data_IF_847903053012
#
_entry.id   IF_847903053012
#
_cell.length_a   1.000
_cell.length_b   1.000
_cell.length_c   1.000
_cell.angle_alpha   90.00
_cell.angle_beta   90.00
_cell.angle_gamma   90.00
#
_symmetry.space_group_name_H-M   'P 1'
#
loop_
_entity.id
_entity.type
_entity.pdbx_description
1 polymer ?
#
# COMPACT_ATOMS: atom_id res chain seq x y z
N UNK A 1 25.95 -21.23 22.59
CA UNK A 1 25.41 -19.68 21.65
C UNK A 1 24.78 -19.88 20.34
N UNK A 2 23.46 -19.77 20.49
CA UNK A 2 22.38 -19.93 19.26
C UNK A 2 23.08 -19.57 17.91
N UNK A 3 23.65 -18.16 18.36
CA UNK A 3 24.40 -17.29 17.24
C UNK A 3 25.36 -17.90 16.46
N UNK A 4 26.37 -19.02 17.30
CA UNK A 4 27.37 -20.05 16.39
C UNK A 4 26.51 -20.58 15.42
N UNK A 5 25.89 -21.03 15.68
CA UNK A 5 25.01 -22.19 15.01
C UNK A 5 24.31 -21.76 13.66
N UNK A 6 24.02 -20.39 13.62
CA UNK A 6 23.55 -19.70 12.58
C UNK A 6 24.72 -18.74 11.53
N UNK A 7 26.03 -18.79 12.08
CA UNK A 7 26.92 -17.88 10.75
C UNK A 7 27.13 -19.18 9.75
N UNK A 8 27.09 -20.40 10.12
CA UNK A 8 27.50 -21.52 8.54
C UNK A 8 25.76 -21.30 7.59
N UNK A 9 24.54 -20.87 8.53
CA UNK A 9 23.22 -20.85 7.88
C UNK A 9 23.64 -19.24 7.30
N UNK A 10 24.17 -18.23 7.61
CA UNK A 10 24.15 -17.40 7.04
C UNK A 10 25.21 -16.63 6.00
N UNK A 11 26.09 -18.05 5.61
CA UNK A 11 27.27 -17.51 5.01
C UNK A 11 26.95 -18.66 3.84
N UNK A 12 25.85 -19.49 4.04
CA UNK A 12 25.56 -20.45 2.65
C UNK A 12 24.20 -19.90 1.77
N UNK A 13 24.80 -19.23 0.81
CA UNK A 13 24.74 -18.66 -0.65
C UNK A 13 23.65 -19.35 -1.42
N UNK A 14 23.84 -20.65 -1.17
CA UNK A 14 23.00 -21.41 -1.90
C UNK A 14 21.16 -21.48 -1.41
N UNK A 15 20.61 -21.08 -0.26
CA UNK A 15 19.53 -20.76 -0.29
C UNK A 15 19.11 -19.19 -0.40
N UNK A 16 18.06 -19.12 -0.53
CA UNK A 16 17.23 -18.13 -1.05
C UNK A 16 17.14 -16.69 -0.39
N UNK A 17 17.53 -15.47 -0.51
CA UNK A 17 17.71 -14.41 0.91
C UNK A 17 16.45 -14.37 1.96
N UNK A 18 15.69 -14.42 0.76
CA UNK A 18 13.87 -14.01 2.14
C UNK A 18 13.90 -15.74 2.89
N UNK A 19 13.83 -16.49 2.82
CA UNK A 19 13.85 -17.56 4.05
C UNK A 19 14.39 -17.32 5.18
N UNK A 20 15.78 -16.77 4.33
CA UNK A 20 16.92 -17.17 5.41
C UNK A 20 16.97 -15.60 6.38
N UNK A 21 15.94 -14.66 5.80
CA UNK A 21 16.08 -13.34 6.82
C UNK A 21 14.48 -13.90 7.41
N UNK A 22 13.66 -14.68 7.12
CA UNK A 22 12.52 -14.87 7.64
C UNK A 22 13.03 -15.98 9.26
N UNK A 23 14.17 -16.69 8.91
CA UNK A 23 14.30 -17.33 9.95
C UNK A 23 15.46 -16.60 10.89
N UNK A 24 16.17 -15.53 10.90
CA UNK A 24 16.09 -14.73 11.57
C UNK A 24 15.70 -13.74 12.01
N UNK A 25 14.78 -13.59 11.98
CA UNK A 25 13.34 -12.85 12.17
C UNK A 25 12.50 -13.54 13.28
N UNK A 26 12.29 -14.91 13.03
CA UNK A 26 11.89 -15.64 14.00
C UNK A 26 12.52 -15.87 15.06
N UNK A 27 13.84 -16.16 15.01
CA UNK A 27 14.95 -16.25 15.97
C UNK A 27 14.82 -15.36 16.73
N UNK A 28 14.97 -13.78 16.39
CA UNK A 28 15.38 -12.39 17.23
C UNK A 28 13.40 -12.51 18.14
N UNK A 29 12.94 -12.74 17.71
CA UNK A 29 11.08 -13.05 18.13
C UNK A 29 10.99 -13.74 19.25
N UNK A 30 11.81 -15.25 19.15
CA UNK A 30 11.41 -16.11 19.81
C UNK A 30 12.01 -16.80 21.02
N UNK A 31 13.34 -15.81 20.92
CA UNK A 31 13.93 -15.43 22.16
C UNK A 31 14.47 -14.62 22.59
N UNK A 32 14.92 -14.47 23.90
CA UNK A 32 15.02 -13.40 24.63
C UNK A 32 16.83 -13.07 23.98
N UNK A 33 17.61 -12.20 23.19
CA UNK A 33 18.96 -12.41 23.00
C UNK A 33 19.11 -11.21 23.64
N UNK A 34 20.34 -11.18 24.04
CA UNK A 34 21.55 -10.12 24.78
C UNK A 34 21.37 -9.05 23.38
N UNK A 35 21.99 -7.73 23.93
CA UNK A 35 22.17 -6.55 22.99
C UNK A 35 23.13 -6.64 21.84
N UNK A 36 23.99 -7.61 22.62
CA UNK A 36 25.68 -7.92 21.74
C UNK A 36 24.51 -9.09 20.42
N UNK A 37 23.81 -10.14 21.26
CA UNK A 37 23.47 -11.45 19.83
C UNK A 37 22.15 -10.47 18.67
N UNK A 38 21.42 -9.10 19.46
CA UNK A 38 20.74 -8.36 19.22
C UNK A 38 21.68 -7.68 17.62
N UNK A 39 22.39 -7.11 17.84
CA UNK A 39 23.32 -6.56 17.24
C UNK A 39 23.43 -7.58 15.86
N UNK A 40 24.53 -8.61 16.08
CA UNK A 40 24.95 -9.38 15.42
C UNK A 40 23.98 -10.18 14.48
N UNK A 41 22.73 -10.33 15.05
CA UNK A 41 21.57 -10.59 14.41
C UNK A 41 21.12 -9.43 13.47
N UNK A 42 21.65 -8.37 13.35
CA UNK A 42 21.20 -7.11 12.86
C UNK A 42 22.03 -7.59 11.38
N UNK A 43 23.64 -7.58 11.66
CA UNK A 43 24.53 -7.66 10.70
C UNK A 43 24.23 -8.66 10.34
N UNK A 44 23.86 -10.16 10.25
CA UNK A 44 24.22 -11.23 9.58
C UNK A 44 22.80 -11.21 8.74
N UNK A 45 21.94 -10.17 8.79
CA UNK A 45 20.43 -10.00 8.13
C UNK A 45 21.03 -9.20 7.24
N UNK A 46 21.50 -8.28 7.42
CA UNK A 46 22.19 -7.25 6.60
C UNK A 46 23.10 -8.17 5.70
N UNK A 47 24.35 -9.06 6.13
CA UNK A 47 25.22 -8.83 5.01
C UNK A 47 24.81 -10.29 4.07
N UNK A 48 23.90 -11.16 4.66
CA UNK A 48 22.51 -11.35 3.83
C UNK A 48 22.02 -10.77 2.72
N UNK A 49 21.86 -10.05 3.03
CA UNK A 49 20.91 -9.25 2.00
C UNK A 49 22.29 -7.90 0.79
N UNK A 50 22.85 -7.65 1.65
CA UNK A 50 23.98 -7.44 0.38
C UNK A 50 25.16 -8.19 -0.13
N UNK A 51 25.31 -9.44 0.32
CA UNK A 51 25.41 -10.22 -0.56
C UNK A 51 24.95 -10.57 -1.26
N UNK A 52 23.66 -10.73 -1.70
CA UNK A 52 22.78 -11.14 -2.67
C UNK A 52 22.43 -9.61 -3.63
N UNK A 53 22.48 -8.07 -3.54
CA UNK A 53 22.14 -7.13 -4.28
C UNK A 53 23.78 -6.58 -4.52
N UNK A 54 24.28 -6.70 -3.51
CA UNK A 54 25.75 -5.60 -3.77
C UNK A 54 26.93 -6.79 -3.11
N UNK A 55 27.15 -7.65 -3.82
CA UNK A 55 28.11 -8.12 -4.04
C UNK A 55 29.55 -7.58 -3.84
N UNK A 56 30.20 -6.32 -3.42
CA UNK A 56 30.91 -5.79 -3.87
C UNK A 56 31.28 -4.95 -2.64
N UNK A 57 30.34 -4.65 -1.93
CA UNK A 57 29.99 -3.98 -0.79
C UNK A 57 30.18 -4.96 0.61
N UNK A 58 30.97 -4.39 1.01
CA UNK A 58 31.28 -6.01 2.27
C UNK A 58 30.43 -5.20 3.74
N UNK A 59 30.02 -5.66 4.23
CA UNK A 59 29.38 -4.84 5.31
C UNK A 59 30.49 -5.26 6.84
N UNK A 60 30.63 -4.24 7.56
CA UNK A 60 31.04 -4.06 8.75
C UNK A 60 30.09 -4.39 9.81
N UNK A 61 30.60 -4.95 11.26
CA UNK A 61 29.90 -4.26 12.23
C UNK A 61 29.76 -2.58 12.83
N UNK A 62 30.97 -2.51 12.14
CA UNK A 62 30.53 -0.68 11.83
C UNK A 62 29.52 0.00 11.48
N UNK A 63 29.15 -0.33 10.65
CA UNK A 63 27.81 -0.36 9.76
C UNK A 63 26.78 -0.20 9.73
N UNK A 64 26.54 -0.98 11.47
CA UNK A 64 25.22 -1.87 11.58
C UNK A 64 25.52 -1.10 13.17
N UNK A 65 26.05 -0.63 13.85
CA UNK A 65 26.54 -0.55 15.12
C UNK A 65 25.44 0.64 15.81
N UNK A 66 24.97 1.62 14.90
CA UNK A 66 23.92 2.65 15.64
C UNK A 66 23.12 3.06 14.34
N UNK A 67 22.22 4.15 14.85
CA UNK A 67 21.08 4.32 13.78
C UNK A 67 21.83 5.16 12.40
N UNK A 68 22.75 5.98 12.41
CA UNK A 68 23.28 7.31 11.88
C UNK A 68 24.43 6.00 10.54
N UNK A 69 25.13 5.12 11.37
CA UNK A 69 25.84 4.48 10.47
C UNK A 69 24.95 3.62 9.53
N UNK A 70 23.56 3.12 9.85
CA UNK A 70 22.72 2.48 8.99
C UNK A 70 22.18 3.20 7.76
N UNK A 71 21.88 4.46 8.53
CA UNK A 71 21.42 5.37 7.58
C UNK A 71 22.13 6.08 6.91
N UNK A 72 23.64 5.97 6.72
CA UNK A 72 24.57 6.29 5.60
C UNK A 72 24.35 4.82 4.82
N UNK A 73 24.77 3.90 5.30
CA UNK A 73 24.86 2.45 4.84
C UNK A 73 23.25 2.31 3.91
N UNK A 74 22.93 2.45 4.10
CA UNK A 74 21.17 2.75 3.07
C UNK A 74 21.22 4.19 2.01
N UNK A 75 21.34 4.87 2.80
CA UNK A 75 21.77 6.32 1.77
C UNK A 75 22.79 5.96 0.58
N UNK A 76 23.63 5.33 0.84
CA UNK A 76 25.13 4.64 -0.17
C UNK A 76 24.54 3.56 -1.52
N UNK A 77 23.92 2.35 -0.68
CA UNK A 77 23.14 1.36 -1.03
C UNK A 77 21.80 2.38 -1.96
N UNK A 78 20.74 3.02 -1.64
CA UNK A 78 20.29 3.74 -2.41
C UNK A 78 20.68 4.42 -3.96
N UNK A 79 21.69 5.33 -3.30
CA UNK A 79 22.06 6.11 -4.56
C UNK A 79 23.03 5.81 -5.86
N UNK A 80 23.49 4.13 -5.26
CA UNK A 80 24.14 3.15 -6.29
C UNK A 80 23.01 1.81 -6.56
N UNK A 81 21.83 2.33 -6.89
CA UNK A 81 20.46 1.66 -7.16
C UNK A 81 19.92 2.24 -8.10
N UNK A 82 19.42 1.33 -9.23
CA UNK A 82 18.90 1.54 -10.68
C UNK A 82 18.14 0.15 -10.77
N UNK A 83 18.39 -0.93 -9.87
CA UNK A 83 17.18 -2.14 -11.07
C UNK A 83 16.40 -2.49 -9.86
N UNK A 84 15.44 -2.57 -10.34
CA UNK A 84 14.29 -2.66 -9.70
C UNK A 84 14.66 -4.49 -8.40
N UNK A 85 15.38 -5.46 -8.88
CA UNK A 85 15.82 -6.03 -7.90
C UNK A 85 16.68 -5.65 -6.58
N UNK A 86 17.59 -4.26 -6.82
CA UNK A 86 18.05 -3.58 -5.90
C UNK A 86 17.11 -3.13 -4.97
N UNK A 87 16.25 -2.35 -5.26
CA UNK A 87 14.81 -1.75 -4.75
C UNK A 87 14.01 -2.75 -3.75
N UNK A 88 13.97 -3.91 -4.52
CA UNK A 88 13.55 -4.97 -3.33
C UNK A 88 14.46 -5.48 -2.32
N UNK A 89 15.65 -5.75 -2.83
CA UNK A 89 16.60 -6.04 -1.29
C UNK A 89 16.51 -4.58 -0.05
N UNK A 90 16.87 -3.34 -0.67
CA UNK A 90 16.19 -1.93 -0.21
C UNK A 90 15.19 -2.42 1.08
N UNK A 91 14.05 -2.90 0.86
CA UNK A 91 12.86 -2.69 1.19
C UNK A 91 13.19 -4.27 2.34
N UNK A 92 13.70 -5.00 1.90
CA UNK A 92 14.05 -6.34 2.59
C UNK A 92 14.94 -5.86 3.77
N UNK A 93 15.96 -4.66 4.08
CA UNK A 93 16.74 -4.35 4.40
C UNK A 93 16.41 -3.21 5.53
N UNK A 94 15.45 -2.46 5.00
CA UNK A 94 14.93 -1.49 6.22
C UNK A 94 13.45 -2.26 7.00
N UNK A 95 12.92 -3.92 6.02
CA UNK A 95 11.83 -4.54 7.34
C UNK A 95 12.77 -5.37 8.08
N UNK A 96 14.16 -5.66 7.98
CA UNK A 96 15.05 -6.53 8.68
C UNK A 96 15.80 -5.88 9.73
N UNK A 97 15.94 -4.42 9.84
CA UNK A 97 16.45 -3.94 10.64
C UNK A 97 15.26 -2.98 12.08
N UNK A 98 16.14 -2.45 12.90
CA UNK A 98 15.35 -1.76 14.36
C UNK A 98 14.57 -0.68 13.55
N UNK A 99 13.14 0.10 13.81
CA UNK A 99 13.17 1.36 13.54
C UNK A 99 14.22 2.13 13.48
N UNK A 100 14.41 2.75 12.40
CA UNK A 100 15.38 4.25 12.28
C UNK A 100 13.82 5.41 12.36
N UNK A 101 13.98 6.09 14.35
CA UNK A 101 13.48 7.08 14.73
C UNK A 101 14.16 8.14 14.47
N UNK A 102 15.09 8.56 13.65
CA UNK A 102 15.92 10.03 13.69
C UNK A 102 14.44 10.71 13.27
N UNK A 103 14.03 12.04 14.26
CA UNK A 103 13.05 12.41 13.84
C UNK A 103 13.37 13.87 13.16
N UNK A 104 14.37 14.15 12.78
CA UNK A 104 15.54 14.92 11.52
C UNK A 104 14.53 14.99 10.35
N UNK A 105 13.20 15.29 10.00
CA UNK A 105 13.33 15.73 8.85
C UNK A 105 12.93 14.30 8.21
N UNK A 106 11.42 14.63 7.48
CA UNK A 106 10.52 13.81 6.63
C UNK A 106 11.71 13.24 5.35
N UNK A 107 12.19 14.37 5.17
CA UNK A 107 13.29 14.12 3.72
C UNK A 107 14.20 12.35 4.12
N UNK A 108 14.33 12.53 5.28
CA UNK A 108 15.62 11.36 5.55
C UNK A 108 14.52 10.19 6.63
N UNK A 109 13.44 10.14 6.02
CA UNK A 109 12.51 9.04 6.27
C UNK A 109 13.04 7.90 4.89
N UNK A 110 13.53 6.65 5.11
CA UNK A 110 14.36 5.98 4.47
C UNK A 110 13.17 5.34 3.84
N UNK A 111 11.92 5.03 4.04
CA UNK A 111 10.71 4.44 3.22
C UNK A 111 10.76 5.53 2.28
N UNK A 112 10.31 6.84 2.57
CA UNK A 112 9.75 8.00 1.76
C UNK A 112 11.30 8.09 0.58
N UNK A 113 12.51 7.75 1.06
CA UNK A 113 13.22 8.42 0.50
C UNK A 113 13.75 6.87 -0.66
N UNK A 114 13.40 5.52 -0.21
CA UNK A 114 13.15 4.45 -1.00
C UNK A 114 12.21 4.48 -1.95
N UNK A 115 10.58 4.58 -1.63
CA UNK A 115 9.54 4.92 -2.68
C UNK A 115 9.96 6.11 -3.57
N UNK A 116 10.60 7.45 -3.35
CA UNK A 116 11.10 8.35 -3.97
C UNK A 116 11.84 8.21 -5.77
N UNK A 117 13.27 7.36 -5.14
CA UNK A 117 13.76 6.56 -5.64
C UNK A 117 13.19 5.86 -6.50
N UNK A 118 12.64 5.00 -6.40
CA UNK A 118 11.57 3.79 -6.99
C UNK A 118 10.68 4.77 -8.11
N UNK A 119 10.18 5.65 -7.84
CA UNK A 119 9.23 6.07 -8.22
C UNK A 119 9.51 7.54 -9.39
N UNK A 120 11.17 7.63 -9.03
CA UNK A 120 12.38 8.80 -10.28
C UNK A 120 13.01 7.68 -11.16
N UNK A 121 13.41 6.86 -10.76
CA UNK A 121 14.54 5.88 -11.66
C UNK A 121 13.68 4.67 -12.49
N UNK A 122 12.88 4.10 -11.70
CA UNK A 122 12.10 2.95 -12.37
C UNK A 122 11.80 3.35 -13.85
N UNK A 123 11.75 2.60 -14.74
CA UNK A 123 11.14 2.77 -15.93
C UNK A 123 9.71 2.40 -16.46
N UNK A 124 9.35 3.52 -17.17
CA UNK A 124 7.77 3.89 -17.64
C UNK A 124 6.85 2.67 -17.86
N UNK A 125 7.59 1.40 -18.05
CA UNK A 125 6.74 0.41 -18.44
C UNK A 125 6.40 -0.26 -17.55
N UNK A 126 6.76 -0.46 -16.60
CA UNK A 126 6.43 -0.55 -15.64
C UNK A 126 5.25 0.31 -14.49
N UNK A 127 4.83 1.33 -14.83
CA UNK A 127 4.32 2.31 -13.57
C UNK A 127 3.29 1.72 -13.25
N UNK A 128 2.07 0.50 -13.13
CA UNK A 128 1.20 0.43 -12.95
C UNK A 128 1.33 -0.52 -11.55
N UNK A 129 2.46 -1.80 -12.32
CA UNK A 129 3.32 -2.44 -10.89
C UNK A 129 3.94 -1.60 -9.95
N UNK A 130 4.41 -0.13 -10.23
CA UNK A 130 5.14 0.59 -9.01
C UNK A 130 4.23 1.04 -8.36
N UNK A 131 2.82 1.56 -9.27
CA UNK A 131 1.89 1.99 -7.56
C UNK A 131 1.43 0.81 -6.85
N UNK A 132 1.57 -0.36 -6.70
CA UNK A 132 0.77 -1.66 -6.32
C UNK A 132 1.67 -1.85 -5.30
N UNK A 133 3.11 -1.93 -6.47
CA UNK A 133 4.58 -2.32 -5.07
C UNK A 133 4.23 -0.84 -4.14
N UNK A 134 4.61 0.27 -3.86
CA UNK A 134 4.01 1.42 -3.24
C UNK A 134 2.84 0.93 -2.43
N UNK A 135 1.76 0.76 -2.73
CA UNK A 135 0.57 0.31 -1.76
C UNK A 135 1.21 -0.86 -0.68
N UNK A 136 1.52 -1.85 -0.96
CA UNK A 136 2.14 -3.30 -0.53
C UNK A 136 3.25 -2.74 0.38
N UNK A 137 4.22 -1.96 -0.19
CA UNK A 137 5.34 -1.10 1.32
C UNK A 137 4.38 -0.83 2.49
N UNK A 138 3.57 0.48 1.91
CA UNK A 138 2.72 1.10 3.12
C UNK A 138 2.06 0.32 3.89
N UNK A 139 0.96 -0.48 3.56
CA UNK A 139 0.10 -1.60 4.06
C UNK A 139 1.03 -2.41 4.79
N UNK A 140 2.38 -2.71 4.17
CA UNK A 140 2.88 -3.67 5.09
C UNK A 140 3.60 -2.98 6.77
N UNK A 141 3.64 -1.64 6.39
CA UNK A 141 4.05 -0.98 7.60
C UNK A 141 2.40 -0.68 8.45
N UNK A 142 1.50 -1.06 8.46
CA UNK A 142 0.12 -0.61 8.68
C UNK A 142 0.55 -1.88 10.46
N UNK A 143 0.31 -0.68 11.71
CA UNK A 143 0.36 -1.59 13.00
C UNK A 143 1.57 -2.07 13.62
N UNK A 144 3.10 -1.36 12.77
CA UNK A 144 4.27 -1.71 12.93
C UNK A 144 4.72 -0.38 13.74
N UNK A 145 6.08 -0.23 14.10
CA UNK A 145 6.73 0.78 14.60
C UNK A 145 7.50 1.48 13.69
N UNK A 146 7.05 1.12 12.62
CA UNK A 146 7.99 1.54 11.23
C UNK A 146 6.47 2.02 10.33
N UNK A 147 5.68 2.60 11.13
CA UNK A 147 4.36 2.91 10.68
C UNK A 147 4.85 4.72 10.24
N UNK A 148 4.42 4.96 8.88
CA UNK A 148 4.72 6.38 8.63
C UNK A 148 3.74 7.57 9.00
N UNK A 149 4.44 8.25 9.56
CA UNK A 149 3.53 9.95 10.00
C UNK A 149 2.53 10.25 8.24
N UNK A 150 1.64 10.66 9.04
CA UNK A 150 0.48 11.50 8.03
C UNK A 150 0.99 12.34 6.91
N UNK A 151 2.55 12.84 7.08
CA UNK A 151 3.04 13.64 6.68
C UNK A 151 3.43 13.14 5.29
N UNK A 152 4.29 12.27 5.98
CA UNK A 152 5.35 10.71 5.23
C UNK A 152 3.95 10.27 3.94
N UNK A 153 2.98 9.88 4.39
CA UNK A 153 1.69 9.48 3.36
C UNK A 153 1.41 10.29 3.06
N UNK A 154 1.25 11.80 2.97
CA UNK A 154 1.09 12.51 1.99
C UNK A 154 1.58 12.89 1.12
N UNK A 155 2.99 12.78 1.50
CA UNK A 155 4.84 13.14 0.23
C UNK A 155 4.63 12.12 -0.50
N UNK A 156 4.37 10.97 -0.06
CA UNK A 156 4.50 9.60 -1.08
C UNK A 156 2.75 9.44 -1.94
N UNK A 157 1.77 10.08 -1.61
CA UNK A 157 0.58 10.54 -2.17
C UNK A 157 0.80 11.57 -3.03
N UNK A 158 1.15 12.48 -2.83
CA UNK A 158 1.79 13.68 -4.01
C UNK A 158 3.02 13.09 -5.02
N UNK A 159 4.10 12.38 -4.57
CA UNK A 159 5.02 11.75 -5.45
C UNK A 159 4.10 10.94 -6.45
N UNK A 160 2.78 10.18 -6.03
CA UNK A 160 2.35 9.32 -7.05
C UNK A 160 1.50 9.93 -8.14
N UNK A 161 0.47 11.06 -7.62
CA UNK A 161 0.10 11.96 -8.58
C UNK A 161 1.00 12.66 -9.48
N UNK A 162 2.44 12.92 -9.22
CA UNK A 162 3.26 13.77 -10.08
C UNK A 162 3.48 12.88 -11.20
N UNK A 163 4.11 11.36 -10.73
CA UNK A 163 3.70 10.11 -11.89
C UNK A 163 2.38 9.48 -12.50
N UNK A 164 1.84 10.65 -12.27
CA UNK A 164 0.17 10.17 -13.00
C UNK A 164 -0.24 8.48 -12.68
N UNK A 165 -0.08 8.14 -11.26
CA UNK A 165 -0.71 7.20 -10.33
C UNK A 165 -1.83 7.61 -9.89
N UNK A 166 -2.53 7.93 -10.30
CA UNK A 166 -3.63 8.40 -9.82
C UNK A 166 -4.77 7.33 -8.56
N UNK A 167 -4.75 6.04 -9.21
CA UNK A 167 -5.25 4.88 -8.16
C UNK A 167 -5.09 4.65 -6.88
N UNK A 168 -3.56 4.36 -7.30
CA UNK A 168 -2.77 4.27 -5.36
C UNK A 168 -2.38 5.46 -4.52
N UNK A 169 -2.56 6.38 -5.34
CA UNK A 169 -2.27 7.58 -4.28
C UNK A 169 -3.87 7.57 -3.47
N UNK A 170 -5.32 7.52 -4.41
CA UNK A 170 -6.29 7.70 -3.87
C UNK A 170 -6.33 6.48 -2.59
N UNK A 171 -6.21 5.39 -2.94
CA UNK A 171 -6.13 4.34 -1.93
C UNK A 171 -5.56 4.42 -0.81
N UNK A 172 -4.20 4.85 -0.96
CA UNK A 172 -3.48 5.21 0.52
C UNK A 172 -4.09 6.44 1.30
N UNK A 173 -4.58 7.86 0.24
CA UNK A 173 -5.04 8.58 1.16
C UNK A 173 -6.42 8.58 2.12
N UNK A 174 -7.17 7.34 1.60
CA UNK A 174 -8.98 6.88 2.21
C UNK A 174 -7.94 6.29 2.95
N UNK A 175 -7.18 5.21 2.98
CA UNK A 175 -7.09 4.14 3.91
C UNK A 175 -6.40 4.80 5.21
N UNK A 176 -5.52 6.04 5.22
CA UNK A 176 -5.29 6.90 6.52
C UNK A 176 -6.58 6.96 7.72
N UNK A 177 -7.88 7.17 6.97
CA UNK A 177 -8.68 7.63 7.64
C UNK A 177 -8.73 9.37 8.03
N UNK A 178 -7.65 9.73 8.27
CA UNK A 178 -7.18 10.87 8.23
C UNK A 178 -8.47 11.73 7.68
N UNK A 179 -8.97 12.89 8.22
CA UNK A 179 -9.85 13.87 8.05
C UNK A 179 -9.32 14.94 6.20
N UNK A 180 -7.86 15.03 6.53
CA UNK A 180 -7.16 15.93 6.21
C UNK A 180 -6.58 15.08 4.74
N UNK A 181 -6.20 14.38 4.57
CA UNK A 181 -6.30 13.37 3.60
C UNK A 181 -7.03 12.84 2.96
N UNK A 182 -8.39 12.60 3.42
CA UNK A 182 -9.52 12.37 2.94
C UNK A 182 -10.02 14.11 1.94
N UNK A 183 -10.01 14.82 2.61
CA UNK A 183 -10.10 16.11 1.39
C UNK A 183 -9.33 16.26 0.72
N UNK A 184 -7.71 15.46 0.68
CA UNK A 184 -7.21 15.49 -0.68
C UNK A 184 -7.35 14.78 -1.51
N UNK A 185 -8.25 13.47 -1.23
CA UNK A 185 -8.37 12.46 -1.73
C UNK A 185 -9.97 12.94 -2.74
N UNK A 186 -11.03 13.62 -2.08
CA UNK A 186 -11.79 13.94 -2.66
C UNK A 186 -11.53 15.50 -3.45
N UNK A 187 -10.53 16.13 -3.21
CA UNK A 187 -10.07 17.49 -4.51
C UNK A 187 -9.74 16.48 -5.78
N UNK A 188 -8.84 15.14 -5.95
CA UNK A 188 -8.51 14.41 -6.72
C UNK A 188 -9.75 13.67 -7.14
N UNK A 189 -10.52 13.27 -6.62
CA UNK A 189 -11.93 12.76 -7.19
C UNK A 189 -12.82 13.82 -8.26
N UNK A 190 -13.11 14.89 -7.39
CA UNK A 190 -13.32 15.99 -7.72
C UNK A 190 -13.38 16.67 -9.19
N UNK A 191 -11.80 16.29 -9.75
CA UNK A 191 -10.48 16.59 -10.75
C UNK A 191 -10.77 16.26 -11.93
N UNK A 192 -11.20 14.88 -11.29
CA UNK A 192 -11.71 13.47 -13.09
C UNK A 192 -12.61 13.67 -13.22
N UNK A 193 -12.49 13.72 -14.88
CA UNK A 193 -13.80 14.14 -15.74
C UNK A 193 -14.35 12.73 -16.00
N UNK A 194 -13.58 11.47 -16.38
CA UNK A 194 -14.04 10.36 -16.79
C UNK A 194 -13.02 9.42 -16.05
N UNK A 195 -14.22 8.39 -15.60
CA UNK A 195 -13.56 7.36 -14.84
C UNK A 195 -13.54 6.20 -15.76
N UNK A 196 -12.55 5.75 -15.34
CA UNK A 196 -11.87 4.48 -16.22
C UNK A 196 -11.00 3.14 -15.57
N UNK A 197 -10.47 2.14 -15.77
CA UNK A 197 -10.01 0.98 -14.78
C UNK A 197 -8.30 1.97 -14.31
N UNK A 198 -7.67 2.63 -15.35
CA UNK A 198 -6.65 3.20 -14.22
C UNK A 198 -7.18 4.44 -13.12
N UNK A 199 -7.91 4.81 -12.68
CA UNK A 199 -8.21 5.55 -11.80
C UNK A 199 -9.50 5.08 -11.10
N UNK A 200 -10.07 3.73 -10.84
CA UNK A 200 -10.99 3.29 -10.68
C UNK A 200 -11.19 1.76 -10.43
N UNK A 201 -11.44 1.06 -9.41
CA UNK A 201 -11.76 -0.04 -9.06
C UNK A 201 -12.50 -0.51 -7.93
N UNK A 202 -12.74 -1.49 -7.71
CA UNK A 202 -13.51 -2.24 -6.86
C UNK A 202 -13.13 -1.89 -5.14
N UNK A 203 -11.88 -1.97 -5.32
CA UNK A 203 -11.07 -1.79 -4.08
C UNK A 203 -11.51 -0.43 -3.42
N UNK A 204 -11.29 0.67 -4.09
CA UNK A 204 -11.42 2.35 -4.52
C UNK A 204 -13.03 2.83 -3.81
N UNK A 205 -13.74 1.76 -4.57
CA UNK A 205 -15.11 2.05 -4.31
C UNK A 205 -15.40 1.33 -2.91
N UNK A 206 -14.88 0.56 -2.46
CA UNK A 206 -15.02 0.26 -0.96
C UNK A 206 -14.75 0.88 0.16
N UNK A 207 -13.49 1.64 -0.21
CA UNK A 207 -12.83 2.14 0.59
C UNK A 207 -13.67 3.50 0.77
N UNK A 208 -14.67 3.94 -0.35
CA UNK A 208 -14.93 5.30 -0.55
C UNK A 208 -16.24 5.07 0.33
N UNK A 209 -16.80 4.47 0.09
CA UNK A 209 -17.95 3.74 1.34
C UNK A 209 -17.92 3.46 2.49
N UNK A 210 -16.46 3.09 3.15
CA UNK A 210 -16.04 2.45 3.84
C UNK A 210 -15.75 4.03 5.05
N UNK A 211 -15.44 4.70 4.25
CA UNK A 211 -14.93 5.93 4.81
C UNK A 211 -16.46 7.33 4.75
N UNK A 212 -17.55 6.47 4.53
CA UNK A 212 -18.60 7.30 4.81
C UNK A 212 -18.51 8.63 3.54
N UNK A 213 -18.03 8.44 2.45
CA UNK A 213 -17.95 9.63 1.71
C UNK A 213 -18.78 9.72 0.42
N UNK A 214 -19.96 8.41 0.53
CA UNK A 214 -20.66 8.29 -0.68
C UNK A 214 -21.46 9.84 -1.21
N UNK A 215 -22.01 10.76 0.20
CA UNK A 215 -22.56 12.10 -0.27
C UNK A 215 -21.71 13.09 -0.82
N UNK A 216 -20.35 12.95 -0.36
CA UNK A 216 -19.15 13.75 -1.18
C UNK A 216 -19.05 13.61 -2.27
N UNK A 217 -19.55 12.51 -2.93
CA UNK A 217 -18.67 11.90 -4.46
C UNK A 217 -20.30 12.07 -4.94
N UNK A 218 -21.47 12.36 -4.51
CA UNK A 218 -22.84 13.06 -5.73
C UNK A 218 -22.28 13.51 -6.76
N UNK A 219 -22.11 14.27 -7.05
CA UNK A 219 -21.44 15.55 -8.04
C UNK A 219 -20.74 14.81 -8.49
N UNK A 220 -19.44 13.85 -8.84
CA UNK A 220 -18.54 13.05 -9.45
C UNK A 220 -19.17 12.10 -10.00
N UNK A 221 -17.95 11.93 -11.51
CA UNK A 221 -18.48 10.79 -11.92
C UNK A 221 -17.72 9.59 -11.64
N UNK A 222 -17.79 9.32 -10.30
CA UNK A 222 -17.14 8.13 -9.38
C UNK A 222 -18.90 7.61 -8.72
N UNK A 223 -19.93 8.49 -8.86
CA UNK A 223 -20.91 8.16 -8.18
C UNK A 223 -21.93 6.93 -9.02
N UNK A 224 -22.15 7.20 -10.13
CA UNK A 224 -22.54 5.94 -10.38
C UNK A 224 -21.92 4.54 -10.63
N UNK A 225 -20.73 4.61 -10.37
CA UNK A 225 -19.68 3.28 -10.16
C UNK A 225 -19.73 2.94 -8.57
N UNK A 226 -20.06 3.64 -7.75
CA UNK A 226 -19.97 3.09 -6.49
C UNK A 226 -21.96 2.67 -6.13
N UNK A 227 -22.85 2.95 -7.44
CA UNK A 227 -24.33 2.83 -6.80
C UNK A 227 -23.98 1.41 -7.35
N UNK A 228 -23.60 1.11 -8.73
CA UNK A 228 -23.21 0.16 -9.39
C UNK A 228 -22.43 -1.23 -8.56
N UNK A 229 -21.52 -0.33 -7.56
CA UNK A 229 -20.82 -1.89 -6.79
C UNK A 229 -21.39 -1.78 -5.46
N UNK A 230 -22.29 -0.67 -5.09
CA UNK A 230 -23.35 -1.81 -4.06
C UNK A 230 -24.44 -2.39 -4.50
N UNK A 231 -25.01 -2.27 -5.90
CA UNK A 231 -26.09 -2.96 -5.92
C UNK A 231 -25.05 -4.37 -6.51
N UNK A 232 -24.18 -4.57 -7.02
CA UNK A 232 -23.16 -5.89 -7.15
C UNK A 232 -23.23 -6.41 -5.81
N UNK A 233 -22.51 -6.14 -4.99
CA UNK A 233 -22.30 -6.51 -3.69
C UNK A 233 -23.16 -6.40 -2.59
N UNK A 234 -24.83 -6.03 -2.62
CA UNK A 234 -25.82 -6.24 -2.09
C UNK A 234 -26.20 -7.53 -1.45
N UNK A 235 -25.72 -8.65 -1.67
CA UNK A 235 -25.66 -10.19 -1.60
C UNK A 235 -24.97 -10.43 -0.34
N UNK A 236 -23.60 -9.83 0.11
CA UNK A 236 -22.63 -9.57 0.65
C UNK A 236 -23.23 -9.24 2.45
N UNK A 237 -24.02 -7.90 2.26
CA UNK A 237 -24.41 -7.96 3.34
C UNK A 237 -23.33 -6.66 4.17
N UNK A 238 -22.82 -6.35 3.03
CA UNK A 238 -21.71 -5.58 3.92
C UNK A 238 -22.04 -3.82 4.27
N UNK A 239 -22.71 -3.36 3.37
CA UNK A 239 -23.16 -2.10 3.97
C UNK A 239 -24.35 -2.06 3.93
N UNK A 240 -25.22 -1.70 4.85
CA UNK A 240 -26.53 -0.95 5.17
C UNK A 240 -26.98 -0.04 4.03
N UNK A 241 -27.70 -0.30 3.52
CA UNK A 241 -28.17 0.79 2.26
C UNK A 241 -29.31 1.41 2.11
N UNK A 242 -29.78 1.00 3.52
CA UNK A 242 -30.88 2.06 4.15
C UNK A 242 -30.22 3.24 5.18
N UNK A 243 -29.11 2.72 5.20
CA UNK A 243 -28.36 3.56 5.99
C UNK A 243 -27.84 4.72 5.28
N UNK A 244 -27.19 3.85 4.30
CA UNK A 244 -26.87 5.42 3.70
C UNK A 244 -27.66 5.90 2.41
N UNK A 245 -28.94 5.70 2.14
CA UNK A 245 -29.85 6.35 1.13
C UNK A 245 -30.64 7.43 2.43
N UNK A 246 -30.56 6.98 3.77
CA UNK A 246 -30.92 7.80 4.92
C UNK A 246 -29.97 9.23 4.73
N UNK A 247 -28.34 8.82 4.50
CA UNK A 247 -27.53 9.75 4.79
C UNK A 247 -27.72 10.86 3.41
N UNK A 248 -27.60 9.93 3.15
CA UNK A 248 -28.30 10.86 0.83
C UNK A 248 -29.44 11.71 1.22
N UNK A 249 -30.52 11.39 2.04
CA UNK A 249 -31.75 12.15 2.27
C UNK A 249 -31.21 13.17 2.99
N UNK A 250 -30.26 13.12 4.13
CA UNK A 250 -30.33 13.70 5.50
C UNK A 250 -28.87 15.23 4.57
N UNK A 251 -28.44 14.50 3.66
CA UNK A 251 -27.44 15.62 3.02
C UNK A 251 -28.66 16.55 1.89
N UNK A 252 -30.16 16.32 1.51
CA UNK A 252 -30.97 16.94 0.29
C UNK A 252 -30.99 16.41 -0.55
N UNK A 253 -30.08 14.90 -1.34
CA UNK A 253 -30.23 14.44 -2.48
C UNK A 253 -30.96 13.70 -2.03
N UNK A 254 -32.47 13.46 -2.58
CA UNK A 254 -33.80 12.65 -2.11
C UNK A 254 -33.86 11.57 -3.62
N UNK A 255 -33.76 12.42 -4.12
CA UNK A 255 -33.64 11.60 -5.93
C UNK A 255 -32.46 10.76 -5.73
N UNK A 256 -31.75 10.64 -5.36
CA UNK A 256 -29.89 9.86 -5.49
C UNK A 256 -30.44 8.95 -4.60
N UNK A 257 -30.86 8.82 -3.09
CA UNK A 257 -31.33 8.25 -1.90
C UNK A 257 -32.33 7.23 -2.84
N UNK A 258 -33.84 7.65 -3.19
CA UNK A 258 -34.67 7.15 -3.79
C UNK A 258 -33.99 6.19 -4.95
N UNK A 259 -33.31 6.48 -5.67
CA UNK A 259 -32.59 5.86 -7.03
C UNK A 259 -31.95 4.49 -6.50
N UNK A 260 -30.97 4.83 -5.06
CA UNK A 260 -29.89 3.58 -4.32
C UNK A 260 -31.14 2.55 -4.13
N UNK A 261 -31.95 2.84 -3.84
CA UNK A 261 -33.37 2.59 -2.99
C UNK A 261 -33.67 1.14 -3.69
N UNK A 262 -34.16 2.02 -5.10
CA UNK A 262 -34.75 1.71 -6.10
C UNK A 262 -34.27 0.37 -6.88
N UNK A 263 -32.65 0.81 -7.44
CA UNK A 263 -31.68 0.12 -8.02
C UNK A 263 -31.80 -1.32 -7.00
N UNK A 264 -31.33 -1.57 -5.78
CA UNK A 264 -31.21 -2.20 -4.57
C UNK A 264 -32.38 -3.24 -4.45
N UNK A 265 -34.02 -2.92 -4.60
CA UNK A 265 -35.07 -3.34 -4.45
C UNK A 265 -35.45 -4.44 -5.53
N UNK A 266 -35.24 -3.55 -7.42
CA UNK A 266 -35.45 -3.98 -7.98
C UNK A 266 -34.63 -4.66 -8.88
N UNK A 267 -33.12 -5.23 -8.40
CA UNK A 267 -32.70 -6.51 -8.63
C UNK A 267 -33.05 -7.44 -7.68
N UNK A 268 -34.35 -7.21 -7.29
CA UNK A 268 -35.06 -8.62 -6.81
C UNK A 268 -34.78 -10.00 -7.95
N UNK A 269 -34.49 -11.10 -6.90
CA UNK A 269 -34.11 -11.95 -8.00
C UNK A 269 -35.08 -12.70 -9.16
N UNK A 270 -36.13 -12.37 -9.12
CA UNK A 270 -37.17 -12.89 -10.70
C UNK A 270 -36.77 -11.81 -11.72
N UNK A 271 -36.65 -10.10 -11.53
CA UNK A 271 -36.09 -9.60 -12.48
C UNK A 271 -34.82 -9.78 -13.03
N UNK A 272 -34.02 -10.02 -12.50
CA UNK A 272 -32.17 -10.35 -12.91
C UNK A 272 -32.43 -11.88 -13.90
N UNK A 273 -33.01 -12.53 -13.67
CA UNK A 273 -33.01 -13.61 -14.36
C UNK A 273 -34.20 -13.26 -15.66
N UNK A 274 -35.40 -12.42 -15.57
CA UNK A 274 -35.87 -11.60 -16.93
C UNK A 274 -34.71 -11.01 -17.84
N UNK A 275 -34.23 -10.41 -16.74
CA UNK A 275 -32.62 -9.69 -17.55
C UNK A 275 -31.55 -10.76 -18.80
N UNK A 276 -31.85 -11.48 -18.36
CA UNK A 276 -30.42 -12.67 -18.28
C UNK A 276 -31.48 -13.45 -19.35
N UNK A 277 -32.76 -13.59 -19.57
CA UNK A 277 -33.40 -14.26 -20.42
C UNK A 277 -33.94 -13.02 -21.70
N UNK A 278 -33.66 -11.87 -21.67
CA UNK A 278 -34.22 -11.08 -22.40
C UNK A 278 -32.10 -10.89 -23.45
N UNK A 279 -31.69 -11.00 -22.57
CA UNK A 279 -30.55 -10.02 -23.31
C UNK A 279 -29.97 -11.96 -24.35
N UNK A 280 -30.94 -13.32 -23.42
CA UNK A 280 -29.94 -14.52 -24.32
C UNK A 280 -30.85 -14.26 -25.25
N UNK A 281 -32.50 -14.20 -25.51
CA UNK A 281 -33.27 -13.87 -26.39
C UNK A 281 -32.77 -12.19 -27.26
N UNK A 282 -32.03 -11.43 -27.06
CA UNK A 282 -31.43 -10.46 -28.12
C UNK A 282 -30.03 -11.20 -28.94
N UNK A 283 -29.79 -12.17 -28.24
CA UNK A 283 -28.40 -12.70 -29.42
C UNK A 283 -28.98 -13.75 -30.34
N UNK A 284 -30.20 -13.87 -30.38
CA UNK A 284 -30.81 -14.92 -31.01
C UNK A 284 -31.63 -14.66 -32.40
N UNK A 285 -31.53 -13.00 -32.23
CA UNK A 285 -32.41 -11.62 -32.99
C UNK A 285 -31.26 -11.12 -34.16
#
# INVERSE_FOLDING_TARGET
DVLQWLRPFCAEDTYPVRPRIQVLQLLGQSFHLSEEDGKLLVFFRTEAILRAAWPQRQVDIADIENEENRHTLFSELLESSHREVEFQHLILLLQAWPPMKSECVLANNPWVRLVTAMLTRCTEENKQSLGDEVLKICRSLYNTTQMLPVEGVKELCLLLLHQSLLLPSLKLLLESGEESLQAMALEQISAVTKVNDSNCDQELLSLLVDARLLVKCVSTPFYPHIVGHLVANNQQGRWNIEELARHLQEAGHEVEAGSLLLAVQGTHRVFRTFSIALSAVRQWV
#
